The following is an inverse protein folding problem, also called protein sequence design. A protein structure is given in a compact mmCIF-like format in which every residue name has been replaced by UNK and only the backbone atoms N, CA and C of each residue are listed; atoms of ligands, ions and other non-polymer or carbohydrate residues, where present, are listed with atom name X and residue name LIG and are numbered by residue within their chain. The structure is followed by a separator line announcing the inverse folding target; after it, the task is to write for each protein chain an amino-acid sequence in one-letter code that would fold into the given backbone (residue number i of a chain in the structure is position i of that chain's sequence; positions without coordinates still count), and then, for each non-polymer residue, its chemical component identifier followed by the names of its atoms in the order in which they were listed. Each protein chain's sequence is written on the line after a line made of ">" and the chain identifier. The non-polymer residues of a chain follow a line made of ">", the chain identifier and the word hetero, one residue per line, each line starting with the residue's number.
data_IF_139523704627
#
_entry.id   IF_139523704627
#
_cell.length_a   1.000
_cell.length_b   1.000
_cell.length_c   1.000
_cell.angle_alpha   90.00
_cell.angle_beta   90.00
_cell.angle_gamma   90.00
#
_symmetry.space_group_name_H-M   'P 1'
#
loop_
_entity.id
_entity.type
_entity.pdbx_description
1 polymer ?
#
# COMPACT_ATOMS: atom_id res chain seq x y z
N UNK A 1 -17.07 -7.09 54.27
CA UNK A 1 -16.69 -8.33 55.23
C UNK A 1 -17.68 -9.03 53.75
N UNK A 2 -16.68 -9.70 52.94
CA UNK A 2 -16.68 -10.73 52.74
C UNK A 2 -17.36 -11.60 52.95
N UNK A 3 -18.25 -13.00 52.27
CA UNK A 3 -17.52 -13.51 50.56
C UNK A 3 -18.96 -13.56 49.78
N UNK A 4 -19.51 -14.72 48.88
CA UNK A 4 -18.68 -15.18 48.02
C UNK A 4 -19.44 -15.41 46.54
N UNK A 5 -18.54 -15.26 45.71
CA UNK A 5 -19.23 -16.36 44.30
C UNK A 5 -17.59 -16.39 43.83
N UNK A 6 -17.65 -17.80 42.96
CA UNK A 6 -16.21 -17.75 42.54
C UNK A 6 -15.87 -18.53 40.92
N UNK A 7 -14.71 -18.30 40.60
CA UNK A 7 -14.31 -19.33 39.27
C UNK A 7 -14.54 -18.50 37.43
N UNK A 8 -13.63 -18.63 36.74
CA UNK A 8 -13.59 -17.79 35.52
C UNK A 8 -11.94 -18.10 35.14
N UNK A 9 -11.23 -18.74 35.16
CA UNK A 9 -10.00 -19.36 34.18
C UNK A 9 -10.10 -19.13 33.12
N UNK A 10 -9.17 -18.11 32.51
CA UNK A 10 -9.29 -17.55 31.29
C UNK A 10 -7.36 -17.85 31.02
N UNK A 11 -6.71 -18.83 30.95
CA UNK A 11 -5.22 -18.72 30.84
C UNK A 11 -4.91 -18.43 29.56
N UNK A 12 -4.70 -17.33 29.21
CA UNK A 12 -3.99 -17.25 27.75
C UNK A 12 -2.95 -16.29 27.09
N UNK A 13 -2.22 -15.57 28.65
CA UNK A 13 -1.36 -14.51 28.48
C UNK A 13 0.27 -15.35 28.75
N UNK A 14 0.36 -16.41 27.74
CA UNK A 14 1.83 -17.05 27.53
C UNK A 14 1.55 -17.16 26.36
N UNK A 15 1.57 -16.96 25.04
CA UNK A 15 1.92 -17.27 23.87
C UNK A 15 3.47 -16.48 23.08
N UNK A 16 4.70 -17.59 24.35
CA UNK A 16 5.47 -16.87 23.63
C UNK A 16 6.00 -17.12 22.72
N UNK A 17 6.91 -15.81 22.28
CA UNK A 17 7.36 -15.61 21.18
C UNK A 17 8.46 -16.38 20.52
N UNK A 18 8.42 -17.14 20.40
CA UNK A 18 9.64 -18.18 20.10
C UNK A 18 10.33 -17.66 19.25
N UNK A 19 11.39 -17.51 19.49
CA UNK A 19 12.81 -16.56 18.65
C UNK A 19 12.75 -17.46 17.09
N UNK A 20 12.07 -17.78 16.06
CA UNK A 20 12.40 -18.23 14.77
C UNK A 20 12.00 -17.63 13.86
N UNK A 21 13.18 -16.47 14.32
CA UNK A 21 13.00 -14.90 13.20
C UNK A 21 14.32 -14.39 12.44
N UNK A 22 15.12 -14.85 13.47
CA UNK A 22 16.65 -14.63 13.19
C UNK A 22 17.96 -15.02 12.24
N UNK A 23 17.49 -16.10 11.19
CA UNK A 23 18.47 -16.64 10.85
C UNK A 23 19.06 -16.16 8.76
N UNK A 24 17.90 -15.62 8.76
CA UNK A 24 17.81 -15.04 7.19
C UNK A 24 18.01 -14.04 6.48
N UNK A 25 18.54 -12.68 7.51
CA UNK A 25 18.99 -11.21 7.25
C UNK A 25 20.55 -11.11 6.27
N UNK A 26 21.25 -12.46 6.75
CA UNK A 26 22.56 -12.23 6.30
C UNK A 26 22.84 -12.51 4.30
N UNK A 27 21.38 -13.60 3.87
CA UNK A 27 21.21 -13.61 2.16
C UNK A 27 21.38 -12.76 1.38
N UNK A 28 22.49 -11.92 0.76
CA UNK A 28 22.71 -11.09 -0.12
C UNK A 28 22.37 -11.92 -1.35
N UNK A 29 20.67 -11.30 -2.41
CA UNK A 29 20.85 -11.99 -3.31
C UNK A 29 21.62 -12.02 -4.16
N UNK A 30 22.47 -11.25 -4.40
CA UNK A 30 24.13 -11.57 -5.09
C UNK A 30 24.34 -12.57 -5.41
N UNK A 31 25.03 -13.38 -4.24
CA UNK A 31 25.65 -14.63 -3.90
C UNK A 31 24.47 -15.76 -4.07
N UNK A 32 23.21 -15.26 -3.81
CA UNK A 32 22.35 -16.41 -4.37
C UNK A 32 22.29 -16.56 -6.46
N UNK A 33 22.52 -15.41 -7.00
CA UNK A 33 22.99 -15.20 -7.93
C UNK A 33 24.40 -15.21 -8.81
N UNK A 34 25.51 -15.88 -7.66
CA UNK A 34 26.66 -16.26 -7.77
C UNK A 34 26.87 -17.61 -7.44
N UNK A 35 25.58 -18.76 -7.44
CA UNK A 35 25.95 -20.09 -7.15
C UNK A 35 25.71 -20.55 -8.54
N UNK A 36 27.12 -20.69 -9.17
CA UNK A 36 27.39 -21.37 -10.38
C UNK A 36 27.18 -22.60 -10.89
N UNK A 37 26.08 -23.29 -10.71
CA UNK A 37 25.32 -24.06 -11.42
C UNK A 37 24.92 -24.42 -12.34
N UNK A 38 24.31 -23.60 -13.28
CA UNK A 38 23.77 -23.68 -14.50
C UNK A 38 24.67 -22.30 -15.71
N UNK A 39 24.52 -22.68 -17.03
CA UNK A 39 25.15 -21.40 -17.77
C UNK A 39 24.28 -20.43 -17.69
N UNK A 40 23.38 -19.85 -16.92
CA UNK A 40 22.26 -19.05 -17.38
C UNK A 40 23.07 -17.71 -17.10
N UNK A 41 22.76 -16.16 -17.86
CA UNK A 41 22.88 -15.23 -17.28
C UNK A 41 22.31 -14.89 -16.01
N UNK A 42 23.36 -13.69 -14.75
CA UNK A 42 22.57 -13.30 -13.78
C UNK A 42 20.89 -12.95 -13.97
N UNK A 43 20.36 -12.03 -14.87
CA UNK A 43 18.89 -12.26 -15.12
C UNK A 43 18.35 -13.52 -15.85
N UNK A 44 18.58 -14.37 -16.59
CA UNK A 44 17.79 -15.82 -16.62
C UNK A 44 18.15 -16.48 -15.30
N UNK A 45 18.97 -16.46 -14.16
CA UNK A 45 18.83 -17.13 -12.81
C UNK A 45 18.01 -16.11 -12.04
N UNK A 46 17.63 -14.80 -12.03
CA UNK A 46 16.50 -14.21 -11.29
C UNK A 46 15.16 -14.97 -11.66
N UNK A 47 15.07 -14.57 -13.22
CA UNK A 47 13.48 -15.14 -14.07
C UNK A 47 13.51 -16.74 -13.42
N UNK A 48 14.55 -17.71 -13.44
CA UNK A 48 14.29 -18.77 -13.35
C UNK A 48 13.97 -19.35 -11.34
N UNK A 49 14.61 -18.18 -10.57
CA UNK A 49 14.11 -18.67 -9.20
C UNK A 49 12.56 -17.63 -9.10
N UNK A 50 12.37 -16.17 -9.70
CA UNK A 50 10.89 -15.61 -9.77
C UNK A 50 10.07 -16.50 -9.70
N UNK A 51 10.22 -17.50 -10.77
CA UNK A 51 9.10 -17.71 -11.03
C UNK A 51 8.66 -18.98 -11.29
N UNK A 52 9.52 -19.95 -10.35
CA UNK A 52 9.89 -21.02 -10.32
C UNK A 52 8.80 -21.78 -8.92
N UNK A 53 8.45 -22.69 -9.03
CA UNK A 53 7.00 -23.51 -8.05
C UNK A 53 7.80 -23.14 -6.69
N UNK A 54 8.73 -23.45 -6.38
CA UNK A 54 9.10 -23.03 -4.84
C UNK A 54 8.91 -21.84 -4.24
N UNK A 55 7.95 -21.58 -3.48
CA UNK A 55 7.74 -20.56 -2.97
C UNK A 55 8.48 -19.64 -2.37
N UNK A 56 9.59 -20.36 -1.40
CA UNK A 56 10.67 -20.00 -0.76
C UNK A 56 11.98 -19.08 -1.96
N UNK A 57 11.89 -19.86 -3.08
CA UNK A 57 13.11 -18.88 -4.01
C UNK A 57 12.34 -17.53 -4.38
N UNK A 58 10.85 -17.90 -4.24
CA UNK A 58 10.42 -16.54 -5.04
C UNK A 58 10.13 -15.55 -3.77
N UNK A 59 9.98 -15.96 -1.98
CA UNK A 59 10.19 -15.21 -1.10
C UNK A 59 12.11 -13.90 -1.40
N UNK A 60 12.77 -15.39 -1.70
CA UNK A 60 14.12 -14.64 -1.19
C UNK A 60 14.45 -13.55 -2.64
N UNK A 61 13.96 -13.95 -3.59
CA UNK A 61 13.80 -13.10 -4.94
C UNK A 61 13.07 -11.63 -4.49
N UNK A 62 11.74 -11.47 -3.56
CA UNK A 62 10.94 -10.70 -3.77
C UNK A 62 11.99 -9.55 -2.98
N UNK A 63 12.80 -9.99 -1.36
CA UNK A 63 13.05 -9.67 -0.40
C UNK A 63 14.72 -8.57 -1.47
N UNK A 64 14.99 -9.36 -2.25
CA UNK A 64 16.21 -9.16 -2.86
C UNK A 64 16.18 -7.98 -4.03
N UNK A 65 15.04 -7.98 -4.79
CA UNK A 65 14.76 -6.87 -5.83
C UNK A 65 15.47 -5.95 -5.86
N UNK A 66 15.29 -5.22 -4.68
CA UNK A 66 16.07 -3.79 -4.80
C UNK A 66 17.64 -3.60 -5.02
N UNK A 67 18.40 -5.06 -4.71
CA UNK A 67 19.61 -4.91 -5.03
C UNK A 67 20.16 -4.91 -6.21
N UNK A 68 19.72 -6.26 -6.82
CA UNK A 68 19.38 -6.78 -8.19
C UNK A 68 19.16 -5.09 -9.23
N UNK A 69 18.03 -4.59 -8.61
CA UNK A 69 17.45 -2.86 -9.52
C UNK A 69 18.72 -1.92 -9.43
N UNK A 70 19.83 -2.26 -8.38
CA UNK A 70 20.72 -1.66 -8.40
C UNK A 70 21.93 -1.97 -9.26
N UNK A 71 21.94 -3.01 -9.34
CA UNK A 71 23.55 -3.85 -10.16
C UNK A 71 22.96 -4.06 -11.52
N UNK A 72 21.78 -3.86 -12.13
CA UNK A 72 21.42 -3.79 -13.52
C UNK A 72 20.96 -2.63 -13.55
N UNK A 73 21.14 -1.67 -12.97
CA UNK A 73 20.95 0.03 -13.50
C UNK A 73 21.39 0.86 -14.38
N UNK A 74 22.79 0.64 -14.74
CA UNK A 74 23.81 0.86 -15.65
C UNK A 74 23.11 0.47 -17.03
N UNK A 75 22.41 -0.70 -17.56
CA UNK A 75 21.69 -0.97 -18.75
C UNK A 75 19.78 -1.04 -18.58
N UNK A 76 19.55 -0.01 -19.73
CA UNK A 76 18.12 0.35 -19.59
C UNK A 76 17.37 -0.96 -20.07
N UNK A 77 18.24 -2.16 -20.75
CA UNK A 77 17.35 -3.30 -21.13
C UNK A 77 17.18 -4.62 -19.91
N UNK A 78 18.20 -4.58 -18.96
CA UNK A 78 18.36 -5.16 -18.04
C UNK A 78 17.40 -4.03 -17.08
N UNK A 79 17.67 -3.25 -16.64
CA UNK A 79 16.65 -2.21 -15.36
C UNK A 79 15.78 -3.05 -15.83
N UNK A 80 15.05 -2.76 -17.29
CA UNK A 80 13.54 -2.67 -17.74
C UNK A 80 13.46 -4.11 -17.45
N UNK A 81 14.38 -5.31 -17.43
CA UNK A 81 13.83 -6.69 -17.14
C UNK A 81 13.32 -6.60 -15.85
N UNK A 82 14.43 -6.10 -15.11
CA UNK A 82 14.33 -6.27 -13.77
C UNK A 82 12.41 -5.51 -12.94
N UNK A 83 12.73 -4.34 -13.79
CA UNK A 83 11.00 -4.00 -13.42
C UNK A 83 10.10 -4.45 -13.98
N UNK A 84 9.87 -5.86 -14.79
CA UNK A 84 9.20 -6.45 -15.23
C UNK A 84 8.90 -7.85 -14.37
N UNK A 85 10.08 -7.77 -14.29
CA UNK A 85 10.33 -8.96 -12.94
C UNK A 85 9.35 -8.44 -10.96
N UNK A 86 9.70 -7.21 -11.21
CA UNK A 86 9.17 -6.92 -10.16
C UNK A 86 7.23 -6.56 -9.94
N UNK A 87 7.11 -5.93 -11.50
CA UNK A 87 5.92 -6.27 -11.86
C UNK A 87 4.61 -7.78 -11.53
N UNK A 88 5.30 -8.70 -12.26
CA UNK A 88 4.87 -9.62 -12.43
C UNK A 88 4.89 -10.78 -10.85
N UNK A 89 5.96 -10.08 -9.88
CA UNK A 89 5.95 -10.64 -8.48
C UNK A 89 4.78 -9.94 -7.33
N UNK A 90 4.81 -8.99 -8.07
CA UNK A 90 3.67 -7.97 -7.25
C UNK A 90 2.00 -8.84 -7.43
N UNK A 91 2.01 -9.99 -8.23
CA UNK A 91 0.81 -10.38 -8.54
C UNK A 91 1.07 -12.18 -7.87
N UNK A 92 2.02 -12.41 -7.60
CA UNK A 92 2.39 -13.89 -6.98
C UNK A 92 1.06 -14.36 -6.25
N UNK A 93 0.76 -15.67 -6.89
CA UNK A 93 -0.70 -16.49 -6.15
C UNK A 93 -0.23 -16.34 -4.32
N UNK A 94 0.95 -16.50 -3.93
CA UNK A 94 1.11 -16.18 -2.98
C UNK A 94 1.23 -15.35 -1.71
N UNK A 95 0.38 -15.03 -1.21
CA UNK A 95 0.17 -13.47 0.04
C UNK A 95 1.74 -13.66 0.60
N UNK A 96 2.37 -14.43 0.79
CA UNK A 96 3.60 -13.92 1.67
C UNK A 96 4.70 -13.74 0.39
N UNK A 97 5.07 -13.93 -0.72
CA UNK A 97 5.50 -13.48 -2.03
C UNK A 97 5.28 -12.28 -1.76
N UNK A 98 4.18 -12.34 -2.26
CA UNK A 98 3.31 -10.17 -2.16
C UNK A 98 4.02 -9.72 -0.75
N UNK A 99 3.50 -9.75 0.19
CA UNK A 99 4.38 -9.40 1.33
C UNK A 99 5.77 -8.86 1.50
N UNK A 100 6.75 -9.88 1.18
CA UNK A 100 7.78 -9.41 0.98
C UNK A 100 8.22 -8.13 0.08
N UNK A 101 7.78 -8.26 -1.04
CA UNK A 101 7.71 -7.53 -2.28
C UNK A 101 7.48 -6.06 -1.62
N UNK A 102 6.39 -6.06 -1.14
CA UNK A 102 5.41 -4.72 -0.43
C UNK A 102 6.73 -4.18 0.60
N UNK A 103 7.23 -4.89 1.29
CA UNK A 103 8.27 -3.82 2.53
C UNK A 103 9.42 -3.47 1.77
N UNK A 104 9.88 -3.93 0.45
CA UNK A 104 10.69 -3.20 -0.74
C UNK A 104 10.42 -2.19 -1.45
N UNK A 105 9.01 -2.02 -1.67
CA UNK A 105 8.02 -1.16 -2.54
C UNK A 105 8.57 0.26 -2.34
N UNK A 106 8.74 0.79 -0.78
CA UNK A 106 9.06 2.09 -0.24
C UNK A 106 10.50 2.49 -0.91
N UNK A 107 11.92 1.35 -0.67
CA UNK A 107 12.52 1.37 -1.08
C UNK A 107 13.03 1.62 -2.51
N UNK A 108 12.41 0.80 -3.18
CA UNK A 108 12.33 1.11 -4.63
C UNK A 108 11.55 2.01 -5.30
N UNK A 109 10.77 2.67 -4.41
CA UNK A 109 10.10 3.77 -4.95
C UNK A 109 11.23 5.47 -4.45
N UNK A 110 12.19 5.49 -3.53
CA UNK A 110 13.09 6.21 -3.53
C UNK A 110 14.23 5.90 -4.71
N UNK A 111 14.50 4.68 -5.10
CA UNK A 111 15.74 4.71 -5.75
C UNK A 111 14.93 4.64 -7.50
N UNK A 112 14.04 4.69 -7.43
CA UNK A 112 13.19 5.28 -8.61
C UNK A 112 13.19 6.71 -9.20
N UNK A 113 12.98 7.25 -7.83
CA UNK A 113 12.92 8.77 -7.58
C UNK A 113 14.29 9.28 -7.80
N UNK A 114 15.35 8.47 -7.38
CA UNK A 114 16.71 9.18 -7.89
C UNK A 114 17.28 9.05 -8.93
N UNK A 115 16.89 7.55 -9.34
CA UNK A 115 16.80 7.24 -10.89
C UNK A 115 16.33 7.90 -12.05
N UNK A 116 15.46 8.76 -11.59
CA UNK A 116 14.51 9.43 -12.64
C UNK A 116 15.20 10.12 -13.90
N UNK A 117 16.41 10.51 -13.76
CA UNK A 117 17.37 11.08 -15.17
C UNK A 117 17.06 10.28 -16.35
N UNK A 118 17.50 9.22 -15.72
CA UNK A 118 17.91 7.46 -16.86
C UNK A 118 16.52 7.15 -16.82
N UNK A 119 15.66 6.73 -16.21
CA UNK A 119 14.32 6.07 -16.19
C UNK A 119 13.30 6.84 -15.47
N UNK A 120 12.74 8.16 -16.29
CA UNK A 120 12.04 8.93 -15.76
C UNK A 120 10.61 8.31 -15.99
N UNK A 121 10.48 6.81 -16.69
CA UNK A 121 8.88 6.71 -16.75
C UNK A 121 9.13 5.46 -15.76
N UNK A 122 9.90 5.31 -15.24
CA UNK A 122 9.87 3.88 -14.57
C UNK A 122 8.92 3.31 -13.65
N UNK A 123 8.85 5.20 -12.49
CA UNK A 123 8.00 5.11 -11.40
C UNK A 123 6.26 4.93 -11.96
N UNK A 124 6.30 5.73 -12.63
CA UNK A 124 4.63 5.77 -13.34
C UNK A 124 4.61 4.53 -14.29
N UNK A 125 4.96 4.04 -15.08
CA UNK A 125 4.52 2.87 -15.86
C UNK A 125 4.66 1.25 -15.20
N UNK A 126 5.20 0.72 -14.06
CA UNK A 126 5.44 -0.05 -13.53
C UNK A 126 5.39 0.25 -11.72
N UNK A 127 5.35 0.74 -10.94
CA UNK A 127 5.31 1.22 -9.84
C UNK A 127 3.44 1.79 -9.63
N UNK A 128 3.63 2.71 -9.93
CA UNK A 128 2.41 3.32 -9.96
C UNK A 128 0.64 2.46 -9.80
N UNK A 129 0.69 1.33 -11.10
CA UNK A 129 -0.19 0.03 -11.11
C UNK A 129 -0.13 -0.67 -9.70
N UNK A 130 0.90 -1.22 -9.56
CA UNK A 130 1.34 -1.77 -8.03
C UNK A 130 0.80 -1.20 -6.98
N UNK A 131 0.89 0.45 -7.03
CA UNK A 131 0.80 1.15 -5.43
C UNK A 131 -0.56 1.31 -5.59
N UNK A 132 -1.03 1.36 -6.83
CA UNK A 132 -2.57 1.64 -6.92
C UNK A 132 -3.55 0.24 -6.40
N UNK A 133 -3.55 -0.63 -7.01
CA UNK A 133 -3.50 -2.48 -6.74
C UNK A 133 -3.77 -2.82 -5.23
N UNK A 134 -2.50 -2.46 -4.49
CA UNK A 134 -2.26 -2.27 -2.89
C UNK A 134 -3.10 -1.28 -2.55
N UNK A 135 -3.16 -0.40 -2.74
CA UNK A 135 -4.12 0.53 -1.67
C UNK A 135 -5.51 -0.13 -1.98
N UNK A 136 -5.82 -0.98 -2.20
CA UNK A 136 -7.37 -1.78 -2.37
C UNK A 136 -7.16 -2.86 -1.59
N UNK A 137 -6.16 -3.56 -0.98
CA UNK A 137 -5.83 -4.81 0.08
C UNK A 137 -6.34 -4.49 1.43
N UNK A 138 -6.98 -4.71 1.64
CA UNK A 138 -7.34 -3.93 2.80
C UNK A 138 -6.24 -4.90 4.20
N UNK A 139 -5.56 -6.03 3.75
CA UNK A 139 -4.42 -6.72 4.55
C UNK A 139 -3.15 -5.92 4.40
N UNK A 140 -3.34 -4.71 3.52
CA UNK A 140 -1.64 -3.78 3.14
C UNK A 140 -1.90 -2.60 3.97
N UNK A 141 -1.37 -2.62 5.42
CA UNK A 141 -1.26 -1.25 6.19
C UNK A 141 -0.19 -0.16 5.60
N UNK A 142 1.05 -0.95 4.82
CA UNK A 142 2.10 -0.44 4.33
C UNK A 142 2.31 0.65 3.47
N UNK A 143 0.68 0.73 2.84
CA UNK A 143 0.60 1.53 1.51
C UNK A 143 0.84 3.03 1.74
N UNK A 144 0.21 3.55 2.96
CA UNK A 144 0.29 5.10 3.32
C UNK A 144 2.03 5.31 3.25
N UNK A 145 2.82 4.70 3.99
CA UNK A 145 4.23 4.79 3.66
C UNK A 145 4.50 5.23 2.38
N UNK A 146 4.20 4.59 1.26
CA UNK A 146 4.57 4.58 -0.09
C UNK A 146 4.35 5.58 -0.74
N UNK A 147 2.77 5.91 -0.64
CA UNK A 147 2.12 7.35 -0.92
C UNK A 147 2.58 8.67 0.09
N UNK A 148 3.08 8.78 1.59
CA UNK A 148 3.54 9.63 2.19
C UNK A 148 5.43 9.67 1.56
N UNK A 149 5.65 9.21 1.33
CA UNK A 149 6.93 9.01 0.92
C UNK A 149 6.89 9.93 -0.90
N UNK A 150 6.61 9.93 -1.65
CA UNK A 150 5.91 10.28 -2.93
C UNK A 150 6.07 11.76 -2.77
N UNK A 151 6.15 12.81 -4.17
CA UNK A 151 5.99 13.96 -4.00
C UNK A 151 4.72 14.44 -4.28
N UNK A 152 4.43 15.64 -4.26
CA UNK A 152 2.73 15.93 -4.07
C UNK A 152 2.38 16.02 -5.50
N UNK A 153 3.11 16.34 -6.34
CA UNK A 153 2.63 16.10 -8.11
C UNK A 153 2.86 15.15 -7.97
N UNK A 154 3.40 13.78 -7.87
CA UNK A 154 2.96 12.55 -8.10
C UNK A 154 2.16 11.88 -7.45
N UNK A 155 1.57 12.00 -6.33
CA UNK A 155 0.40 11.86 -5.94
C UNK A 155 -0.97 12.27 -6.48
N UNK A 156 -0.32 13.77 -6.57
CA UNK A 156 -1.67 14.65 -7.14
C UNK A 156 -1.94 14.46 -8.74
N UNK A 157 -1.26 13.98 -9.89
CA UNK A 157 -1.29 13.73 -11.29
C UNK A 157 -0.83 11.94 -11.65
N UNK A 158 -0.60 11.21 -10.18
CA UNK A 158 -0.50 9.92 -10.85
C UNK A 158 -1.24 9.11 -10.46
N UNK A 159 -1.47 9.27 -8.57
CA UNK A 159 -2.43 8.41 -7.88
C UNK A 159 -3.47 8.93 -7.72
N UNK A 160 -3.75 10.08 -7.67
CA UNK A 160 -4.80 10.94 -7.42
C UNK A 160 -6.15 10.92 -8.19
N UNK A 161 -5.80 10.83 -9.15
CA UNK A 161 -7.38 10.11 -10.29
C UNK A 161 -7.24 8.87 -10.31
N UNK A 162 -6.97 7.82 -9.73
CA UNK A 162 -7.07 6.15 -9.62
C UNK A 162 -7.75 6.66 -7.96
N UNK A 163 -7.40 7.27 -7.38
CA UNK A 163 -8.20 6.99 -5.86
C UNK A 163 -9.06 7.45 -6.16
N UNK A 164 -9.75 8.14 -6.77
CA UNK A 164 -10.97 9.10 -6.99
C UNK A 164 -11.94 8.03 -8.09
N UNK A 165 -11.31 7.05 -9.12
CA UNK A 165 -11.78 5.95 -9.59
C UNK A 165 -12.35 4.52 -8.77
N UNK A 166 -11.46 4.82 -7.53
CA UNK A 166 -11.71 3.77 -6.53
C UNK A 166 -12.70 3.52 -5.82
N UNK A 167 -12.69 5.13 -5.49
CA UNK A 167 -13.60 5.76 -4.30
C UNK A 167 -15.39 5.46 -4.56
N UNK A 168 -15.35 5.08 -6.53
CA UNK A 168 -16.62 4.90 -6.90
C UNK A 168 -16.62 3.73 -7.65
N UNK A 169 -15.96 2.48 -6.91
CA UNK A 169 -16.25 1.45 -7.34
C UNK A 169 -17.19 0.25 -6.80
N UNK A 170 -17.98 0.30 -8.23
CA UNK A 170 -19.46 -0.33 -8.13
C UNK A 170 -19.46 -1.76 -8.10
N UNK A 171 -18.34 -2.14 -7.97
CA UNK A 171 -18.10 -3.88 -8.07
C UNK A 171 -17.64 -4.50 -6.42
N UNK A 172 -16.98 -3.89 -6.05
CA UNK A 172 -16.17 -4.47 -4.63
C UNK A 172 -16.29 -3.54 -3.50
N UNK A 173 -17.07 -3.80 -2.95
CA UNK A 173 -17.61 -2.63 -1.42
C UNK A 173 -16.45 -2.32 -0.90
N UNK A 174 -15.12 -3.26 -0.72
CA UNK A 174 -14.50 -3.33 0.09
C UNK A 174 -13.18 -2.48 -0.34
N UNK A 175 -12.71 -2.24 -1.67
CA UNK A 175 -11.96 -0.90 -2.38
C UNK A 175 -12.67 0.46 -1.66
N UNK A 176 -14.02 0.74 -1.63
CA UNK A 176 -14.16 1.99 -0.90
C UNK A 176 -14.39 2.32 0.06
N UNK A 177 -14.22 1.22 1.12
CA UNK A 177 -13.88 1.00 2.80
C UNK A 177 -12.84 1.41 2.92
N UNK A 178 -11.58 0.67 2.04
CA UNK A 178 -10.26 0.85 2.46
C UNK A 178 -10.22 2.69 1.64
N UNK A 179 -10.79 2.91 0.37
CA UNK A 179 -10.77 4.39 0.10
C UNK A 179 -11.34 5.37 1.45
N UNK A 180 -12.58 4.86 1.88
CA UNK A 180 -13.11 5.99 3.02
C UNK A 180 -11.72 6.07 4.08
N UNK A 181 -10.76 4.68 4.89
CA UNK A 181 -10.08 4.79 5.90
C UNK A 181 -8.94 5.74 5.48
N UNK A 182 -8.24 5.25 4.37
CA UNK A 182 -7.33 6.56 3.48
C UNK A 182 -7.79 7.88 3.10
N UNK A 183 -8.73 8.51 3.28
CA UNK A 183 -9.24 9.33 2.39
C UNK A 183 -8.07 10.70 3.45
N UNK A 184 -8.28 11.19 4.39
CA UNK A 184 -7.97 11.72 4.87
C UNK A 184 -6.45 12.17 4.55
N UNK A 185 -5.45 10.61 4.79
CA UNK A 185 -4.42 10.81 3.91
C UNK A 185 -3.92 11.92 2.68
N UNK A 186 -4.57 10.89 1.65
CA UNK A 186 -4.67 11.50 0.80
C UNK A 186 -5.19 13.08 0.23
N UNK A 187 -6.65 13.58 1.39
CA UNK A 187 -6.34 14.91 1.59
C UNK A 187 -5.11 15.93 1.99
N UNK A 188 -4.10 15.61 3.12
CA UNK A 188 -3.70 15.87 3.55
C UNK A 188 -1.98 15.92 2.86
N UNK A 189 -1.85 14.77 1.97
CA UNK A 189 -0.70 15.31 1.16
C UNK A 189 -0.89 15.87 -0.37
N UNK A 190 -1.63 16.18 -0.69
CA UNK A 190 -2.22 17.06 -1.70
C UNK A 190 -2.85 18.49 -1.48
N UNK A 191 -3.03 18.56 -0.30
CA UNK A 191 -3.19 20.23 0.31
C UNK A 191 -4.83 20.52 -0.33
N UNK A 192 -5.19 21.53 0.25
CA UNK A 192 -6.22 22.07 0.12
C UNK A 192 -6.64 22.20 -1.01
N UNK A 193 -6.17 23.29 -2.04
CA UNK A 193 -7.15 22.91 -3.52
C UNK A 193 -7.33 21.70 -4.28
N UNK A 194 -6.55 21.31 -3.93
CA UNK A 194 -7.01 19.48 -4.96
C UNK A 194 -7.91 19.03 -4.20
N UNK A 195 -7.56 18.90 -2.55
CA UNK A 195 -8.90 18.51 -1.75
C UNK A 195 -10.21 19.11 -1.80
N UNK A 196 -10.64 20.04 -1.89
CA UNK A 196 -11.46 20.92 -2.38
C UNK A 196 -12.02 21.19 -3.81
N UNK A 197 -11.74 20.54 -4.56
CA UNK A 197 -11.66 21.00 -6.21
C UNK A 197 -12.03 19.19 -6.41
N UNK A 198 -11.44 18.17 -5.96
CA UNK A 198 -11.00 16.92 -6.68
C UNK A 198 -11.50 15.80 -5.69
N UNK A 199 -11.52 16.10 -4.51
CA UNK A 199 -11.67 14.71 -3.24
C UNK A 199 -12.68 14.84 -2.38
N UNK A 200 -13.70 16.39 -2.63
CA UNK A 200 -14.57 16.74 -1.84
C UNK A 200 -16.05 16.13 -2.28
N UNK A 201 -16.25 16.01 -3.39
CA UNK A 201 -17.36 15.52 -4.15
C UNK A 201 -17.24 13.56 -3.94
N UNK A 202 -16.17 12.69 -3.63
CA UNK A 202 -15.47 11.45 -3.44
C UNK A 202 -16.12 11.72 -1.84
N UNK A 203 -15.88 12.50 -1.22
CA UNK A 203 -15.78 12.19 0.50
C UNK A 203 -17.13 12.45 0.35
N UNK A 204 -18.37 13.43 -0.34
CA UNK A 204 -19.69 13.29 0.25
C UNK A 204 -20.32 12.44 -0.27
N UNK A 205 -20.00 11.23 -1.81
CA UNK A 205 -20.02 9.92 -2.09
C UNK A 205 -20.11 8.89 -1.36
N UNK A 206 -18.76 8.73 -0.41
CA UNK A 206 -18.75 8.05 0.28
C UNK A 206 -19.02 7.82 2.02
N UNK A 207 -19.74 9.26 2.40
CA UNK A 207 -20.46 9.98 3.45
C UNK A 207 -21.92 9.16 3.47
N UNK A 208 -22.12 9.12 2.20
CA UNK A 208 -23.53 9.03 1.38
C UNK A 208 -23.87 6.93 1.13
N UNK A 209 -22.64 6.52 1.55
CA UNK A 209 -22.87 4.99 0.94
C UNK A 209 -23.51 4.04 1.58
N UNK A 210 -24.64 3.17 0.69
CA UNK A 210 -25.48 2.26 1.19
C UNK A 210 -24.67 1.34 2.40
N UNK A 211 -23.62 1.12 2.80
CA UNK A 211 -22.78 0.32 3.73
C UNK A 211 -22.00 1.25 5.13
N UNK A 212 -23.04 1.28 5.96
CA UNK A 212 -22.54 1.38 7.06
C UNK A 212 -21.05 1.81 7.72
N UNK A 213 -20.21 0.52 7.26
CA UNK A 213 -19.04 0.74 7.42
C UNK A 213 -18.25 1.28 6.90
N UNK A 214 -18.76 1.86 5.47
CA UNK A 214 -18.00 2.78 4.53
C UNK A 214 -18.26 4.30 5.45
N UNK A 215 -19.62 4.76 5.81
CA UNK A 215 -19.74 5.71 6.36
C UNK A 215 -18.79 5.63 7.84
N UNK A 216 -18.83 5.21 8.49
CA UNK A 216 -18.11 4.56 9.86
C UNK A 216 -16.41 5.29 9.27
N UNK A 217 -16.00 4.56 8.45
CA UNK A 217 -14.37 5.24 8.23
C UNK A 217 -14.51 6.28 7.57
N UNK A 218 -15.45 7.59 6.76
CA UNK A 218 -15.45 8.55 6.40
C UNK A 218 -15.62 9.19 8.08
N UNK A 219 -16.65 8.91 9.12
CA UNK A 219 -16.71 9.66 10.30
C UNK A 219 -14.92 9.42 11.07
N UNK A 220 -14.30 8.28 10.99
CA UNK A 220 -13.25 7.99 11.55
C UNK A 220 -12.06 9.08 10.84
N UNK A 221 -11.64 9.11 9.69
CA UNK A 221 -11.60 9.97 9.26
C UNK A 221 -11.54 11.67 9.21
N UNK A 222 -12.58 11.97 9.07
CA UNK A 222 -13.48 13.34 8.99
C UNK A 222 -12.25 14.18 9.60
N UNK A 223 -11.79 14.58 10.58
CA UNK A 223 -10.64 15.53 10.92
C UNK A 223 -10.01 15.58 10.38
N UNK A 224 -9.40 14.80 10.10
CA UNK A 224 -8.25 14.89 8.90
C UNK A 224 -8.38 15.71 7.46
N UNK A 225 -9.76 15.63 6.88
CA UNK A 225 -10.08 16.14 5.53
C UNK A 225 -10.74 17.12 6.18
N UNK A 226 -11.35 17.56 7.12
CA UNK A 226 -11.65 18.62 7.90
C UNK A 226 -10.44 19.79 8.22
N UNK A 227 -9.32 19.23 8.50
CA UNK A 227 -8.18 20.42 8.41
C UNK A 227 -7.36 20.45 7.33
N UNK A 228 -7.99 19.74 6.27
CA UNK A 228 -7.59 20.04 5.01
C UNK A 228 -8.41 20.73 4.10
N UNK A 229 -8.90 21.29 4.80
CA UNK A 229 -10.47 22.29 3.87
C UNK A 229 -10.27 23.87 4.56
N UNK A 230 -10.53 24.29 3.29
CA UNK A 230 -10.80 25.85 4.04
C UNK A 230 -11.39 26.32 5.15
N UNK A 231 -11.65 26.94 6.02
CA UNK A 231 -12.83 27.83 7.13
C UNK A 231 -14.13 27.79 6.72
N UNK A 232 -14.57 28.40 4.91
CA UNK A 232 -15.60 28.55 4.34
C UNK A 232 -16.20 27.04 4.09
N UNK A 233 -15.42 25.98 3.82
CA UNK A 233 -16.10 24.92 3.35
C UNK A 233 -16.21 23.90 4.63
N UNK A 234 -15.37 24.37 5.60
CA UNK A 234 -16.09 23.36 6.50
C UNK A 234 -16.93 24.11 7.49
N UNK A 235 -17.23 25.13 7.07
CA UNK A 235 -18.90 25.70 7.91
C UNK A 235 -20.01 25.19 7.07
N UNK A 236 -19.67 25.68 5.59
CA UNK A 236 -20.83 25.52 4.71
C UNK A 236 -20.92 24.00 3.91
N UNK A 237 -19.93 22.82 4.26
CA UNK A 237 -19.85 21.80 3.82
C UNK A 237 -20.02 20.54 4.52
N UNK A 238 -19.08 20.51 4.98
CA UNK A 238 -18.50 19.57 5.95
C UNK A 238 -19.06 19.38 7.19
N UNK A 239 -19.42 20.55 8.19
CA UNK A 239 -20.47 20.98 9.61
C UNK A 239 -21.78 20.30 9.13
N UNK A 240 -22.56 20.20 8.47
CA UNK A 240 -23.91 19.62 8.08
C UNK A 240 -23.67 18.08 7.31
N UNK A 241 -22.64 17.80 6.78
CA UNK A 241 -21.91 16.25 6.75
C UNK A 241 -22.00 15.49 7.66
N UNK A 242 -20.88 16.46 8.61
CA UNK A 242 -20.91 15.73 10.03
C UNK A 242 -22.02 15.23 11.23
N UNK A 243 -22.91 16.11 10.76
CA UNK A 243 -24.25 16.29 11.82
C UNK A 243 -24.94 14.98 11.02
N UNK A 244 -24.83 15.19 9.85
CA UNK A 244 -25.60 13.71 9.39
C UNK A 244 -25.18 12.03 9.49
N UNK A 245 -23.36 12.34 9.66
CA UNK A 245 -23.17 11.04 10.07
C UNK A 245 -23.25 10.84 11.43
N UNK A 246 -23.12 11.68 12.40
CA UNK A 246 -23.52 11.51 13.76
C UNK A 246 -24.90 11.32 14.34
N UNK A 247 -25.74 11.22 13.17
CA UNK A 247 -27.05 11.46 12.74
C UNK A 247 -27.56 9.92 12.56
N UNK A 248 -26.87 9.19 11.94
CA UNK A 248 -26.77 7.43 11.37
C UNK A 248 -27.61 6.64 12.43
N UNK A 249 -28.71 6.25 11.38
CA UNK A 249 -29.42 5.22 12.34
C UNK A 249 -28.88 3.90 12.63
N UNK A 250 -27.66 3.19 11.87
CA UNK A 250 -27.07 2.26 11.96
C UNK A 250 -26.20 2.37 13.46
N UNK A 251 -26.75 1.02 13.90
CA UNK A 251 -25.25 0.87 15.19
C UNK A 251 -24.35 1.01 15.06
N UNK A 252 -23.50 1.12 15.78
CA UNK A 252 -22.04 1.30 15.26
C UNK A 252 -20.90 1.38 16.23
#
# INVERSE_FOLDING_TARGET
>A
LSLYFEDGHDDLDDFGFDDYGSECDGIRITAFLDAGQDNLTPLGRLEKYAFSENVFNRQIVARGLLDVLREFSDNENDFISVMETVARMSEDGEPTVRAELMEQVPNIAMFLHESRPNFPAAFSRYLVPIVVRYLTDPNNQMMCKVVTMLSKDTVEHLLLPRFCDLCSDARLFQVRKVCAANFGEFCSIVGQEATEKLLMPKFFDLCSDSLWGIRKACAECFMMVSNSTSPEVRRAKLSPLFISLISDQSRW
#
